data_IF_048754508777
#
_entry.id   IF_048754508777
#
_cell.length_a   1.000
_cell.length_b   1.000
_cell.length_c   1.000
_cell.angle_alpha   90.00
_cell.angle_beta   90.00
_cell.angle_gamma   90.00
#
_symmetry.space_group_name_H-M   'P 1'
#
loop_
_entity.id
_entity.type
_entity.pdbx_description
1 polymer ?
#
# COMPACT_ATOMS: atom_id res chain seq x y z
N UNK A 1 -1.22 8.71 1.95
CA UNK A 1 -2.32 8.83 1.35
C UNK A 1 -2.70 8.04 -0.06
N UNK A 2 -3.95 7.31 0.17
CA UNK A 2 -4.10 6.21 -0.98
C UNK A 2 -5.42 6.65 -1.73
N UNK A 3 -5.40 6.61 -2.82
CA UNK A 3 -6.11 7.12 -4.22
C UNK A 3 -5.97 5.99 -4.80
N UNK A 4 -7.32 5.53 -6.04
CA UNK A 4 -7.41 4.57 -7.17
C UNK A 4 -6.63 6.10 -8.70
N UNK A 5 -6.49 7.34 -8.20
CA UNK A 5 -6.07 7.77 -9.12
C UNK A 5 -4.89 8.42 -9.06
N UNK A 6 -3.26 8.03 -9.42
CA UNK A 6 -2.05 8.54 -9.52
C UNK A 6 -2.12 9.84 -9.17
N UNK A 7 -3.10 10.69 -10.85
CA UNK A 7 -2.36 12.18 -10.55
C UNK A 7 -3.23 12.98 -9.27
N UNK A 8 -3.45 12.43 -8.40
CA UNK A 8 -4.17 13.32 -7.30
C UNK A 8 -3.11 13.52 -6.38
N UNK A 9 -2.24 12.50 -6.34
CA UNK A 9 -0.50 12.91 -5.58
C UNK A 9 0.93 13.12 -6.15
N UNK A 10 0.09 13.94 -7.71
CA UNK A 10 1.18 14.34 -8.71
C UNK A 10 2.40 15.50 -8.14
N UNK A 11 2.00 15.73 -6.92
CA UNK A 11 3.07 16.82 -6.10
C UNK A 11 3.54 16.29 -4.91
N UNK A 12 3.25 14.83 -4.31
CA UNK A 12 3.66 14.15 -3.59
C UNK A 12 3.67 12.94 -4.24
N UNK A 13 4.75 12.59 -5.19
CA UNK A 13 4.42 11.13 -5.79
C UNK A 13 4.87 9.97 -4.72
N UNK A 14 6.17 10.40 -4.03
CA UNK A 14 6.19 9.21 -3.04
C UNK A 14 5.60 8.96 -1.59
N UNK A 15 4.30 9.84 -1.29
CA UNK A 15 3.63 9.77 -0.39
C UNK A 15 1.82 8.97 -0.47
N UNK A 16 1.60 9.10 -2.01
CA UNK A 16 0.85 8.24 -2.52
C UNK A 16 0.62 6.98 -2.89
N UNK A 17 0.06 6.17 -2.64
CA UNK A 17 -0.23 4.78 -2.70
C UNK A 17 -1.37 4.72 -3.83
N UNK A 18 -1.19 3.88 -4.97
CA UNK A 18 -2.49 3.88 -5.68
C UNK A 18 -2.59 2.39 -5.29
N UNK A 19 -4.08 1.72 -5.12
CA UNK A 19 -5.34 1.58 -4.99
C UNK A 19 -5.84 0.80 -5.98
N UNK A 20 -6.26 -0.21 -5.91
CA UNK A 20 -6.83 -0.81 -7.06
C UNK A 20 -8.89 -0.17 -7.11
N UNK A 21 -9.16 0.30 -7.87
CA UNK A 21 -10.65 1.15 -7.57
C UNK A 21 -11.61 -0.14 -7.21
N UNK A 22 -12.50 -0.22 -6.40
CA UNK A 22 -13.61 -0.75 -6.47
C UNK A 22 -14.84 -0.79 -7.00
N UNK A 23 -15.25 -1.27 -8.19
CA UNK A 23 -16.04 -1.45 -9.46
C UNK A 23 -16.94 -2.87 -9.00
N UNK A 24 -18.24 -2.77 -9.77
CA UNK A 24 -19.40 -3.38 -9.57
C UNK A 24 -19.60 -3.95 -8.34
N UNK A 25 -19.90 -3.87 -7.51
CA UNK A 25 -19.97 -4.10 -6.10
C UNK A 25 -21.14 -5.17 -5.92
N UNK A 26 -21.70 -5.09 -6.81
CA UNK A 26 -22.96 -6.68 -6.64
C UNK A 26 -21.89 -7.85 -7.03
N UNK A 27 -21.65 -8.10 -7.60
CA UNK A 27 -20.45 -8.72 -8.44
C UNK A 27 -19.07 -9.27 -7.75
N UNK A 28 -18.50 -8.10 -6.76
CA UNK A 28 -17.21 -8.02 -6.39
C UNK A 28 -17.18 -8.01 -4.87
N UNK A 29 -18.43 -7.68 -4.01
CA UNK A 29 -18.19 -7.21 -2.85
C UNK A 29 -17.60 -8.25 -1.96
N UNK A 30 -17.58 -9.55 -2.32
CA UNK A 30 -17.85 -10.83 -1.25
C UNK A 30 -16.49 -11.23 -1.59
N UNK A 31 -15.66 -10.73 -2.72
CA UNK A 31 -14.08 -11.45 -3.10
C UNK A 31 -13.08 -10.17 -3.15
N UNK A 32 -13.34 -9.19 -3.37
CA UNK A 32 -12.64 -7.97 -2.96
C UNK A 32 -12.01 -7.72 -1.71
N UNK A 33 -10.36 -8.44 -1.80
CA UNK A 33 -9.69 -8.06 -0.56
C UNK A 33 -8.65 -6.80 -0.47
N UNK A 34 -8.63 -5.99 -1.25
CA UNK A 34 -8.01 -4.85 -1.16
C UNK A 34 -7.81 -4.22 0.07
N UNK A 35 -8.41 -3.74 0.83
CA UNK A 35 -8.70 -3.37 2.04
C UNK A 35 -8.47 -4.18 2.84
N UNK A 36 -8.08 -5.72 3.15
CA UNK A 36 -7.31 -6.14 3.73
C UNK A 36 -5.85 -6.66 3.34
N UNK A 37 -5.37 -6.60 2.33
CA UNK A 37 -3.87 -6.46 1.78
C UNK A 37 -3.36 -5.39 2.76
N UNK A 38 -4.47 -3.99 2.16
CA UNK A 38 -4.13 -2.83 2.73
C UNK A 38 -3.57 -2.48 4.03
N UNK A 39 -4.56 -3.69 4.62
CA UNK A 39 -4.35 -3.32 6.16
C UNK A 39 -2.60 -4.03 6.74
N UNK A 40 -3.13 -4.78 6.21
CA UNK A 40 -1.50 -5.84 6.39
C UNK A 40 -0.32 -4.78 5.63
N UNK A 41 -0.29 -4.19 5.15
CA UNK A 41 0.73 -3.53 4.56
C UNK A 41 0.89 -2.15 5.32
N UNK A 42 -0.14 -1.62 5.96
CA UNK A 42 -0.12 -0.72 6.79
C UNK A 42 0.67 -0.97 8.39
N UNK A 43 0.05 -2.20 8.85
CA UNK A 43 0.68 -2.97 9.82
C UNK A 43 2.35 -2.98 10.24
N UNK A 44 2.69 -3.17 8.23
CA UNK A 44 4.11 -3.64 8.19
C UNK A 44 5.24 -2.58 8.45
N UNK A 45 4.55 -1.29 8.07
CA UNK A 45 5.45 -0.06 7.90
C UNK A 45 5.13 0.91 9.16
N UNK A 46 3.81 0.91 10.20
CA UNK A 46 3.97 1.17 10.67
C UNK A 46 4.52 1.80 12.13
N UNK A 47 5.42 0.68 12.14
CA UNK A 47 7.10 0.93 13.16
C UNK A 47 7.94 1.66 12.47
N UNK A 48 7.95 2.54 11.30
CA UNK A 48 8.97 3.20 10.97
C UNK A 48 8.71 4.60 10.66
N UNK A 49 9.75 5.45 11.88
CA UNK A 49 9.97 6.76 11.37
C UNK A 49 9.93 7.17 10.62
N UNK A 50 10.31 6.89 9.40
CA UNK A 50 10.70 7.74 8.04
C UNK A 50 9.88 6.78 7.06
N UNK A 51 9.19 7.35 6.08
CA UNK A 51 8.36 6.63 5.36
C UNK A 51 9.19 6.89 3.79
N UNK A 52 9.76 7.98 3.88
CA UNK A 52 10.53 9.05 2.93
C UNK A 52 11.38 7.58 1.78
N UNK A 53 11.78 6.34 2.56
CA UNK A 53 12.60 5.66 1.69
C UNK A 53 11.71 4.43 1.44
N UNK A 54 10.42 4.29 0.90
CA UNK A 54 9.23 3.01 1.26
C UNK A 54 9.07 3.74 -0.52
N UNK A 55 9.42 2.71 -1.51
CA UNK A 55 8.32 2.90 -2.57
C UNK A 55 7.34 1.47 -2.70
N UNK A 56 6.12 2.73 -2.79
CA UNK A 56 4.24 2.37 -2.98
C UNK A 56 4.62 1.18 -4.11
N UNK A 57 4.97 0.99 -5.14
CA UNK A 57 4.44 0.77 -6.32
C UNK A 57 3.82 -1.10 -6.19
N UNK A 58 4.84 -1.55 -5.51
CA UNK A 58 4.80 -3.37 -4.93
C UNK A 58 4.23 -3.53 -3.34
N UNK A 59 3.15 -2.34 -3.24
CA UNK A 59 3.31 -2.77 -1.58
C UNK A 59 2.10 -3.56 -1.39
N UNK A 60 1.73 -4.25 -2.54
CA UNK A 60 0.83 -5.74 -2.45
C UNK A 60 1.76 -7.09 -1.71
N UNK A 61 2.86 -7.04 -2.37
CA UNK A 61 4.21 -8.00 -2.47
C UNK A 61 4.87 -8.13 -0.91
N UNK A 62 4.52 -6.62 -0.23
CA UNK A 62 5.41 -6.04 1.09
C UNK A 62 4.78 -7.53 1.80
N UNK A 63 5.97 -7.78 2.38
CA UNK A 63 6.51 -9.27 3.36
C UNK A 63 6.94 -8.53 4.30
N UNK A 64 6.69 -8.86 5.70
CA UNK A 64 7.43 -8.38 6.66
C UNK A 64 8.51 -8.79 6.78
N UNK A 65 9.23 -10.17 6.63
CA UNK A 65 9.91 -11.22 6.61
C UNK A 65 11.09 -10.88 5.35
N UNK A 66 10.68 -9.57 4.54
CA UNK A 66 11.87 -9.07 3.77
C UNK A 66 12.05 -7.73 4.18
N UNK A 67 11.38 -7.55 4.79
CA UNK A 67 11.63 -6.14 4.80
C UNK A 67 12.66 -5.85 6.67
N UNK A 68 12.22 -6.74 7.82
CA UNK A 68 13.14 -7.38 8.61
C UNK A 68 14.47 -7.62 8.60
N UNK A 69 14.77 -7.98 6.96
CA UNK A 69 16.03 -8.28 6.75
C UNK A 69 16.92 -6.88 6.22
N UNK A 70 15.91 -6.28 5.71
CA UNK A 70 16.87 -4.77 4.96
C UNK A 70 16.86 -3.74 6.02
N UNK A 71 16.07 -3.67 7.61
CA UNK A 71 16.74 -3.05 8.58
C UNK A 71 18.07 -3.45 9.66
N UNK A 72 18.68 -4.79 9.21
CA UNK A 72 19.93 -5.29 9.70
C UNK A 72 21.00 -5.27 8.51
N UNK A 73 20.86 -4.47 7.22
CA UNK A 73 22.04 -4.79 6.71
C UNK A 73 22.44 -2.88 6.42
#
# INVERSE_FOLDING_TARGET
MFDDLRRNFVMNPRNGLTIKPFRKAHANRDSDQELVKLTQYLLAIAELDDLSALDHRNWESFNEDGFKRRRHA
#
